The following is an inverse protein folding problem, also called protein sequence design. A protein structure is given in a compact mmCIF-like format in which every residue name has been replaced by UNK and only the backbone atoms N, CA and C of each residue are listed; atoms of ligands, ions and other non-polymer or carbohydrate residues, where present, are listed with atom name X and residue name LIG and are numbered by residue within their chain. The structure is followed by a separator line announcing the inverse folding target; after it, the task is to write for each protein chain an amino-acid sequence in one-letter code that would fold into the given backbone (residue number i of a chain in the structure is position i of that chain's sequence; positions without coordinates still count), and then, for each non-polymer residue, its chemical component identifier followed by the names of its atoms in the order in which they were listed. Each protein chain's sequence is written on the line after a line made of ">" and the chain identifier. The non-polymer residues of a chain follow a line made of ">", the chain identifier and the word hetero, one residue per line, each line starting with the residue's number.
data_IF_744587673185
#
_entry.id   IF_744587673185
#
_cell.length_a   1.000
_cell.length_b   1.000
_cell.length_c   1.000
_cell.angle_alpha   90.00
_cell.angle_beta   90.00
_cell.angle_gamma   90.00
#
_symmetry.space_group_name_H-M   'P 1'
#
loop_
_entity.id
_entity.type
_entity.pdbx_description
1 polymer ?
#
# COMPACT_ATOMS: atom_id res chain seq x y z
N UNK A 1 15.46 -12.60 48.30
CA UNK A 1 14.27 -13.23 47.63
C UNK A 1 14.32 -11.89 46.39
N UNK A 2 14.42 -12.55 45.60
CA UNK A 2 14.53 -12.04 43.81
C UNK A 2 13.29 -12.43 43.64
N UNK A 3 12.93 -10.82 43.24
CA UNK A 3 11.55 -10.74 42.84
C UNK A 3 11.04 -10.37 41.37
N UNK A 4 10.22 -11.65 40.89
CA UNK A 4 10.41 -11.76 39.55
C UNK A 4 8.88 -10.50 38.93
N UNK A 5 9.41 -9.73 38.42
CA UNK A 5 8.40 -8.25 37.57
C UNK A 5 7.57 -8.99 36.37
N UNK A 6 6.25 -8.95 37.04
CA UNK A 6 4.65 -9.00 36.24
C UNK A 6 4.28 -8.15 35.79
N UNK A 7 5.24 -6.77 35.70
CA UNK A 7 4.77 -5.97 35.01
C UNK A 7 4.76 -5.89 33.08
N UNK A 8 4.40 -4.93 32.80
CA UNK A 8 4.36 -4.88 31.16
C UNK A 8 5.72 -3.93 30.76
N UNK A 9 6.55 -5.17 30.21
CA UNK A 9 7.71 -4.93 29.37
C UNK A 9 7.65 -4.93 28.01
N UNK A 10 8.64 -4.03 27.70
CA UNK A 10 8.90 -3.38 26.22
C UNK A 10 9.96 -3.14 25.34
N UNK A 11 10.45 -4.48 24.79
CA UNK A 11 11.87 -4.65 24.09
C UNK A 11 11.60 -4.08 22.78
N UNK A 12 12.68 -2.63 22.57
CA UNK A 12 12.99 -2.41 21.02
C UNK A 12 13.61 -2.83 20.07
N UNK A 13 13.99 -2.91 19.33
CA UNK A 13 15.44 -3.50 18.13
C UNK A 13 14.83 -2.45 17.00
N UNK A 14 16.06 -1.48 16.91
CA UNK A 14 16.02 -0.27 15.77
C UNK A 14 17.33 0.03 15.41
N UNK A 15 17.30 0.40 14.82
CA UNK A 15 18.71 1.07 14.05
C UNK A 15 19.68 -0.47 14.10
N UNK A 16 21.13 0.10 14.99
CA UNK A 16 21.96 -0.94 15.11
C UNK A 16 21.56 -2.65 15.83
N UNK A 17 20.33 -2.06 16.71
CA UNK A 17 19.71 -3.33 17.44
C UNK A 17 18.79 -4.17 16.60
N UNK A 18 18.55 -3.49 15.23
CA UNK A 18 17.57 -3.80 14.37
C UNK A 18 18.06 -5.77 14.26
N UNK A 19 16.71 -6.05 13.56
CA UNK A 19 16.75 -8.04 13.74
C UNK A 19 16.94 -8.14 12.36
N UNK A 20 18.17 -8.59 11.65
CA UNK A 20 18.42 -8.71 10.80
C UNK A 20 18.14 -10.30 10.39
N UNK A 21 16.80 -10.31 8.86
CA UNK A 21 16.17 -11.22 8.69
C UNK A 21 16.50 -11.72 6.92
N UNK A 22 16.12 -12.83 6.79
CA UNK A 22 16.89 -13.18 5.29
C UNK A 22 15.55 -13.23 4.85
N UNK A 23 15.26 -12.82 3.40
CA UNK A 23 14.13 -12.66 2.64
C UNK A 23 13.78 -13.88 1.67
N UNK A 24 12.71 -14.30 1.22
CA UNK A 24 11.96 -15.54 0.53
C UNK A 24 13.02 -15.24 -0.75
N UNK A 25 13.47 -14.03 -1.38
CA UNK A 25 13.88 -13.72 -2.52
C UNK A 25 15.76 -14.00 -2.21
N UNK A 26 15.63 -14.26 -1.39
CA UNK A 26 17.50 -14.38 -0.51
C UNK A 26 18.09 -13.10 -0.43
N UNK A 27 17.28 -12.27 -0.36
CA UNK A 27 17.95 -10.63 0.02
C UNK A 27 18.20 -10.67 1.78
N UNK A 28 18.80 -10.15 2.08
CA UNK A 28 19.18 -9.61 3.81
C UNK A 28 18.60 -8.55 3.66
N UNK A 29 17.65 -8.26 5.08
CA UNK A 29 16.92 -7.02 5.19
C UNK A 29 17.40 -6.54 6.81
N UNK A 30 17.03 -5.54 7.53
CA UNK A 30 16.80 -5.83 8.71
C UNK A 30 15.81 -5.49 9.10
N UNK A 31 14.78 -5.54 10.23
CA UNK A 31 13.74 -5.28 10.81
C UNK A 31 13.52 -4.67 11.75
N UNK A 32 13.30 -2.98 12.19
CA UNK A 32 13.01 -2.87 13.10
C UNK A 32 11.70 -3.01 13.16
N UNK A 33 12.01 -3.51 14.45
CA UNK A 33 10.49 -4.38 15.93
C UNK A 33 10.53 -4.26 17.20
N UNK A 34 9.44 -3.91 17.86
CA UNK A 34 9.14 -3.71 19.04
C UNK A 34 8.09 -4.96 19.57
N UNK A 35 8.33 -5.62 20.73
CA UNK A 35 7.59 -6.31 21.17
C UNK A 35 7.38 -5.62 22.93
N UNK A 36 5.88 -5.85 23.15
CA UNK A 36 5.06 -5.77 24.51
C UNK A 36 4.70 -7.33 24.98
N UNK A 37 5.19 -7.30 26.60
CA UNK A 37 4.83 -8.56 26.51
C UNK A 37 4.86 -8.46 28.31
N UNK A 38 4.47 -9.60 28.79
CA UNK A 38 4.35 -10.17 30.49
C UNK A 38 4.11 -11.38 30.81
N UNK A 39 5.12 -11.66 32.03
CA UNK A 39 4.98 -12.60 32.90
C UNK A 39 3.24 -12.77 33.52
N UNK A 40 3.59 -14.13 33.40
CA UNK A 40 2.05 -14.43 34.19
C UNK A 40 2.15 -14.77 35.49
N UNK A 41 1.85 -14.22 36.23
CA UNK A 41 1.79 -14.36 38.14
C UNK A 41 1.44 -15.78 38.57
N UNK A 42 1.10 -16.45 37.85
CA UNK A 42 0.61 -18.06 38.05
C UNK A 42 1.68 -18.52 37.73
N UNK A 43 2.67 -18.71 36.52
CA UNK A 43 3.46 -18.97 35.78
C UNK A 43 5.47 -18.55 36.59
N UNK A 44 4.84 -17.55 37.69
CA UNK A 44 5.91 -16.94 38.12
C UNK A 44 7.28 -17.92 38.64
N UNK A 45 6.40 -18.92 39.86
CA UNK A 45 7.70 -19.50 40.35
C UNK A 45 8.35 -20.90 39.46
N UNK A 46 7.22 -21.31 38.66
CA UNK A 46 7.75 -22.23 37.39
C UNK A 46 8.86 -21.62 36.61
N UNK A 47 8.83 -20.25 36.08
CA UNK A 47 9.74 -19.20 35.70
C UNK A 47 11.14 -19.02 36.16
N UNK A 48 10.76 -18.94 37.22
CA UNK A 48 11.67 -18.41 38.21
C UNK A 48 13.00 -20.30 38.79
N UNK A 49 11.90 -21.12 38.50
CA UNK A 49 12.63 -22.77 38.56
C UNK A 49 13.54 -22.68 37.43
N UNK A 50 13.00 -22.71 36.13
CA UNK A 50 13.73 -22.75 34.95
C UNK A 50 14.72 -22.12 34.40
N UNK A 51 14.97 -20.45 34.79
CA UNK A 51 15.27 -19.53 34.50
C UNK A 51 16.33 -18.48 35.54
N UNK A 52 16.10 -18.64 36.62
CA UNK A 52 16.61 -18.31 38.00
C UNK A 52 16.32 -16.23 38.25
N UNK A 53 16.85 -16.18 37.01
CA UNK A 53 16.79 -14.65 36.66
C UNK A 53 15.97 -14.22 35.93
N UNK A 54 15.11 -12.81 36.11
CA UNK A 54 13.89 -12.27 35.63
C UNK A 54 15.30 -11.77 33.73
N UNK A 55 16.40 -11.36 34.08
CA UNK A 55 16.79 -10.94 32.90
C UNK A 55 17.50 -12.21 32.30
N UNK A 56 17.31 -13.55 32.58
CA UNK A 56 17.55 -14.49 31.67
C UNK A 56 15.89 -14.81 30.53
N UNK A 57 15.21 -14.60 31.46
CA UNK A 57 13.97 -15.13 30.81
C UNK A 57 13.65 -13.70 29.53
N UNK A 58 14.07 -13.02 29.64
CA UNK A 58 14.16 -11.58 29.20
C UNK A 58 15.16 -11.77 27.73
N UNK A 59 16.55 -12.29 28.05
CA UNK A 59 17.34 -12.67 27.35
C UNK A 59 17.25 -14.16 26.20
N UNK A 60 17.32 -14.82 27.37
CA UNK A 60 17.31 -16.62 26.69
C UNK A 60 16.09 -16.69 26.16
N UNK A 61 14.82 -16.42 26.62
CA UNK A 61 13.41 -16.70 25.93
C UNK A 61 13.24 -15.92 25.45
N UNK A 62 12.71 -14.34 25.86
CA UNK A 62 12.13 -13.38 24.52
C UNK A 62 12.46 -13.12 23.61
N UNK A 63 13.75 -12.48 24.15
CA UNK A 63 14.84 -12.12 22.90
C UNK A 63 15.21 -13.03 21.60
N UNK A 64 15.42 -14.37 22.52
CA UNK A 64 15.60 -15.38 21.33
C UNK A 64 14.59 -16.26 20.18
N UNK A 65 13.14 -15.90 21.26
CA UNK A 65 12.23 -16.47 20.63
C UNK A 65 11.41 -15.49 19.50
N UNK A 66 11.70 -13.99 20.06
CA UNK A 66 11.04 -12.94 19.35
C UNK A 66 12.02 -12.70 17.70
N UNK A 67 13.48 -12.76 17.85
CA UNK A 67 13.79 -12.74 16.82
C UNK A 67 14.16 -13.88 15.93
N UNK A 68 13.73 -15.20 16.53
CA UNK A 68 13.24 -16.63 15.91
C UNK A 68 12.31 -16.16 15.37
N UNK A 69 10.94 -15.32 15.65
CA UNK A 69 9.51 -15.35 15.01
C UNK A 69 9.66 -14.39 13.91
N UNK A 70 10.48 -13.09 14.04
CA UNK A 70 10.11 -12.26 12.79
C UNK A 70 11.16 -12.99 11.94
N UNK A 71 12.07 -14.16 12.06
CA UNK A 71 12.83 -14.48 10.98
C UNK A 71 11.33 -15.08 10.04
N UNK A 72 10.77 -16.25 11.15
CA UNK A 72 10.50 -17.30 10.56
C UNK A 72 9.21 -16.61 9.68
N UNK A 73 8.51 -15.64 10.13
CA UNK A 73 7.43 -15.03 9.35
C UNK A 73 7.91 -14.05 7.99
N UNK A 74 8.85 -13.53 8.09
CA UNK A 74 9.53 -12.56 7.27
C UNK A 74 10.10 -13.46 6.01
N UNK A 75 10.83 -14.58 6.60
CA UNK A 75 11.27 -15.95 5.35
C UNK A 75 10.05 -15.95 4.43
N UNK A 76 8.99 -16.49 4.67
CA UNK A 76 7.75 -16.13 3.62
C UNK A 76 7.63 -15.26 2.69
N UNK A 77 8.31 -14.27 2.88
CA UNK A 77 8.02 -12.59 2.05
C UNK A 77 8.98 -12.18 1.07
N UNK A 78 8.08 -12.25 0.26
CA UNK A 78 9.48 -11.68 -1.44
C UNK A 78 8.99 -10.25 -1.48
N UNK A 79 10.14 -9.00 -1.22
CA UNK A 79 10.05 -7.97 -1.36
C UNK A 79 9.70 -7.16 -2.83
N UNK A 80 10.23 -7.82 -4.07
CA UNK A 80 10.11 -8.15 -5.49
C UNK A 80 9.17 -8.59 -6.10
N UNK A 81 7.81 -9.07 -5.20
CA UNK A 81 6.33 -9.65 -5.59
C UNK A 81 5.95 -8.18 -6.65
N UNK A 82 5.66 -8.49 -8.27
CA UNK A 82 5.28 -7.51 -8.66
C UNK A 82 3.89 -7.46 -8.47
N UNK A 83 3.25 -8.61 -7.99
CA UNK A 83 1.74 -8.86 -7.70
C UNK A 83 0.92 -7.84 -6.44
N UNK A 84 2.14 -8.27 -5.48
CA UNK A 84 1.65 -7.19 -4.35
C UNK A 84 2.20 -6.23 -4.29
N UNK A 85 3.29 -5.48 -4.73
CA UNK A 85 3.66 -4.07 -5.26
C UNK A 85 2.37 -3.28 -5.66
N UNK A 86 1.64 -4.25 -6.76
CA UNK A 86 0.38 -3.52 -7.87
C UNK A 86 -0.28 -3.93 -6.56
N UNK A 87 -0.88 -4.46 -5.72
CA UNK A 87 -1.89 -3.91 -4.70
C UNK A 87 -1.63 -3.24 -4.11
N UNK A 88 -0.99 -2.75 -3.29
CA UNK A 88 0.13 -0.98 -2.57
C UNK A 88 0.55 -1.85 -1.95
N UNK A 89 1.46 -2.93 -2.14
CA UNK A 89 2.60 -3.15 -0.49
C UNK A 89 1.90 -3.73 -0.32
N UNK A 90 2.90 -3.74 0.99
CA UNK A 90 2.70 -4.76 2.07
C UNK A 90 2.10 -4.52 2.91
N UNK A 91 1.02 -5.24 4.03
CA UNK A 91 0.78 -5.06 5.33
C UNK A 91 1.64 -5.20 6.22
N UNK A 92 2.35 -3.86 6.76
CA UNK A 92 3.61 -4.57 8.10
C UNK A 92 2.55 -4.79 9.03
N UNK A 93 1.37 -4.65 9.51
CA UNK A 93 0.60 -4.90 11.12
C UNK A 93 -0.13 -6.31 10.22
N UNK A 94 -0.50 -6.93 9.41
CA UNK A 94 -1.02 -8.19 9.10
C UNK A 94 0.72 -8.91 9.65
N UNK A 95 1.64 -8.77 8.87
CA UNK A 95 3.23 -9.29 9.30
C UNK A 95 3.29 -9.23 11.12
N UNK A 96 3.09 -8.19 11.69
CA UNK A 96 3.08 -7.61 12.94
C UNK A 96 2.40 -8.93 14.12
N UNK A 97 1.55 -9.10 13.46
CA UNK A 97 0.16 -10.40 13.91
C UNK A 97 0.68 -11.58 13.79
N UNK A 98 0.94 -11.80 12.61
CA UNK A 98 1.68 -13.10 12.48
C UNK A 98 2.92 -13.70 13.54
N UNK A 99 3.73 -12.06 13.61
CA UNK A 99 4.78 -12.42 14.56
C UNK A 99 4.60 -12.98 15.47
N UNK A 100 3.55 -12.02 16.19
CA UNK A 100 2.50 -12.12 17.67
C UNK A 100 2.21 -13.72 17.83
N UNK A 101 1.29 -13.80 16.81
CA UNK A 101 0.72 -15.25 16.81
C UNK A 101 1.37 -16.58 16.86
N UNK A 102 2.96 -16.32 15.99
CA UNK A 102 3.65 -17.42 16.33
C UNK A 102 5.21 -17.46 17.59
N UNK A 103 4.95 -16.50 18.03
CA UNK A 103 5.68 -16.06 18.90
C UNK A 103 4.95 -16.32 20.40
N UNK A 104 3.19 -16.46 20.28
CA UNK A 104 2.97 -16.52 21.25
C UNK A 104 2.54 -17.88 21.62
N UNK A 105 2.61 -19.02 20.20
CA UNK A 105 2.82 -20.68 20.35
C UNK A 105 4.18 -21.31 20.85
N UNK A 106 4.91 -20.13 20.36
CA UNK A 106 6.88 -20.26 20.78
C UNK A 106 6.53 -20.25 22.49
N UNK A 107 6.21 -19.60 23.52
CA UNK A 107 6.37 -18.90 24.71
C UNK A 107 5.49 -19.92 25.43
N UNK A 108 4.58 -20.48 24.87
CA UNK A 108 3.29 -21.21 25.59
C UNK A 108 2.85 -20.30 26.54
N UNK A 109 2.33 -20.77 27.98
CA UNK A 109 1.29 -19.72 28.38
C UNK A 109 1.66 -18.77 29.53
N UNK A 110 3.23 -19.23 29.84
CA UNK A 110 3.88 -18.56 30.83
C UNK A 110 4.25 -16.87 30.70
N UNK A 111 4.39 -16.84 29.50
CA UNK A 111 5.09 -14.95 28.90
C UNK A 111 3.46 -15.07 27.61
N UNK A 112 3.09 -13.70 28.10
CA UNK A 112 1.79 -13.17 27.27
C UNK A 112 2.46 -12.43 26.73
N UNK A 113 2.10 -12.36 25.03
CA UNK A 113 2.65 -11.32 24.07
C UNK A 113 1.20 -10.31 23.87
N UNK A 114 1.66 -9.01 24.35
CA UNK A 114 0.16 -8.04 24.64
C UNK A 114 0.50 -7.49 23.04
N UNK A 115 1.32 -6.85 22.34
CA UNK A 115 1.45 -6.34 21.33
C UNK A 115 2.89 -6.43 20.00
N UNK A 116 2.49 -6.46 19.35
CA UNK A 116 3.89 -6.42 18.42
C UNK A 116 3.92 -5.36 17.35
N UNK A 117 4.63 -5.09 17.17
CA UNK A 117 5.57 -3.68 15.92
C UNK A 117 6.04 -4.05 15.40
N UNK A 118 6.15 -3.72 13.96
CA UNK A 118 6.76 -3.88 12.73
C UNK A 118 6.92 -2.81 12.08
N UNK A 119 7.42 -1.35 12.01
CA UNK A 119 7.18 -0.29 11.91
C UNK A 119 7.95 -0.06 10.48
N UNK A 120 9.06 -0.77 10.41
CA UNK A 120 10.09 -0.25 8.72
C UNK A 120 10.59 -1.86 8.23
N UNK A 121 10.77 -2.29 7.40
CA UNK A 121 12.05 -3.06 6.73
C UNK A 121 13.04 -2.46 6.48
N UNK A 122 14.06 -2.39 6.44
CA UNK A 122 15.27 -1.51 5.77
C UNK A 122 16.21 -2.63 4.86
N UNK A 123 15.77 -2.94 3.34
CA UNK A 123 16.23 -3.48 2.54
C UNK A 123 17.89 -3.24 2.12
N UNK A 124 18.67 -3.88 1.70
CA UNK A 124 20.09 -3.60 0.98
C UNK A 124 20.06 -2.82 -0.07
N UNK A 125 20.97 -2.07 -0.55
CA UNK A 125 20.64 -0.87 -1.57
C UNK A 125 20.39 -1.74 -3.04
N UNK A 126 20.69 -3.11 -3.29
CA UNK A 126 20.62 -3.56 -4.33
C UNK A 126 19.11 -4.36 -4.48
N UNK A 127 18.58 -4.53 -3.10
CA UNK A 127 17.11 -4.85 -3.47
C UNK A 127 16.10 -3.45 -3.04
N UNK A 128 16.86 -2.68 -2.63
CA UNK A 128 15.76 -1.45 -2.43
C UNK A 128 15.89 -0.77 -4.14
N UNK A 129 16.87 -0.99 -4.83
CA UNK A 129 16.63 -0.19 -6.41
C UNK A 129 15.85 -1.41 -6.90
N UNK A 130 15.82 -2.76 -7.18
CA UNK A 130 15.31 -3.66 -7.59
C UNK A 130 13.39 -2.81 -7.69
N UNK A 131 13.14 -2.83 -5.86
CA UNK A 131 11.79 -3.00 -5.46
C UNK A 131 11.26 -1.16 -6.23
N UNK A 132 12.20 -0.28 -6.29
CA UNK A 132 11.98 1.07 -6.91
C UNK A 132 11.97 1.29 -8.26
N UNK A 133 12.46 0.47 -9.04
CA UNK A 133 12.42 0.05 -10.57
C UNK A 133 10.93 -0.95 -10.81
N UNK A 134 10.60 -1.86 -9.51
CA UNK A 134 9.34 -2.47 -10.00
C UNK A 134 8.55 -1.68 -9.94
N UNK A 135 8.21 -0.89 -8.56
CA UNK A 135 7.75 0.36 -8.43
C UNK A 135 6.81 1.48 -9.91
N UNK A 136 7.92 1.51 -9.89
CA UNK A 136 8.27 2.47 -11.28
C UNK A 136 7.14 1.81 -12.78
N UNK A 137 7.59 0.88 -12.86
CA UNK A 137 7.03 -0.35 -13.87
C UNK A 137 5.87 -0.11 -13.82
N UNK A 138 5.45 -0.88 -12.38
CA UNK A 138 3.77 -0.80 -12.18
C UNK A 138 3.24 0.51 -12.44
N UNK A 139 3.76 1.45 -11.72
CA UNK A 139 3.12 3.05 -12.01
C UNK A 139 2.93 3.10 -13.32
N UNK A 140 3.55 2.95 -14.12
CA UNK A 140 3.52 2.68 -15.36
C UNK A 140 2.69 2.12 -16.29
N UNK A 141 2.89 1.16 -15.95
CA UNK A 141 1.70 0.40 -16.81
C UNK A 141 0.24 0.56 -16.18
N UNK A 142 -0.02 1.02 -14.91
CA UNK A 142 -1.13 1.74 -14.18
C UNK A 142 -1.43 3.01 -15.09
N UNK A 143 -0.57 3.51 -15.09
CA UNK A 143 -0.79 4.88 -15.95
C UNK A 143 -1.57 4.85 -17.46
N UNK A 144 -0.46 4.14 -18.06
CA UNK A 144 -1.27 2.95 -19.49
C UNK A 144 -2.91 2.66 -19.76
N UNK A 145 -2.89 1.66 -18.57
CA UNK A 145 -3.90 0.98 -18.50
C UNK A 145 -5.36 2.17 -18.47
N UNK A 146 -5.21 3.35 -17.17
CA UNK A 146 -5.50 4.26 -17.08
C UNK A 146 -6.23 4.98 -18.28
N UNK A 147 -5.08 5.68 -19.30
CA UNK A 147 -4.75 6.43 -20.05
C UNK A 147 -5.47 5.86 -21.30
N UNK A 148 -5.72 4.59 -21.57
CA UNK A 148 -6.57 3.50 -22.72
C UNK A 148 -8.31 3.74 -21.88
N UNK A 149 -8.23 3.17 -20.92
CA UNK A 149 -9.69 3.71 -20.52
C UNK A 149 -10.25 4.81 -20.57
N UNK A 150 -9.46 5.76 -20.35
CA UNK A 150 -9.95 7.15 -20.06
C UNK A 150 -10.12 7.51 -22.21
N UNK A 151 -9.28 7.06 -22.71
CA UNK A 151 -9.39 7.08 -24.36
C UNK A 151 -10.42 6.41 -24.62
N UNK A 152 -10.90 5.00 -24.31
CA UNK A 152 -11.86 4.77 -24.47
C UNK A 152 -13.21 5.27 -23.89
N UNK A 153 -13.23 5.56 -23.09
CA UNK A 153 -14.49 6.86 -22.22
C UNK A 153 -15.03 7.74 -23.27
N UNK A 154 -13.68 8.31 -23.49
CA UNK A 154 -14.15 9.53 -24.54
C UNK A 154 -14.20 9.18 -25.97
N UNK A 155 -14.08 8.10 -26.24
CA UNK A 155 -14.59 7.85 -27.54
C UNK A 155 -15.82 7.45 -27.74
N UNK A 156 -16.13 6.86 -26.52
CA UNK A 156 -17.74 6.20 -26.26
C UNK A 156 -18.78 7.42 -26.51
N UNK A 157 -18.28 7.83 -25.46
CA UNK A 157 -19.03 9.37 -25.44
C UNK A 157 -19.06 10.41 -26.64
N UNK A 158 -17.81 10.40 -27.50
CA UNK A 158 -18.25 11.23 -28.47
C UNK A 158 -19.11 10.64 -29.51
N UNK A 159 -19.04 9.12 -29.53
CA UNK A 159 -20.00 8.71 -30.51
C UNK A 159 -21.22 8.86 -29.86
N UNK A 160 -21.95 8.61 -28.53
CA UNK A 160 -23.20 8.81 -28.42
C UNK A 160 -23.58 9.99 -28.70
N UNK A 161 -22.37 11.51 -28.76
CA UNK A 161 -22.85 13.31 -28.50
C UNK A 161 -23.29 12.90 -30.74
N UNK A 162 -22.45 12.07 -31.17
CA UNK A 162 -22.31 12.03 -32.44
C UNK A 162 -23.93 11.66 -33.21
N UNK A 163 -24.38 10.55 -32.69
CA UNK A 163 -25.28 9.62 -32.46
C UNK A 163 -27.14 10.67 -32.04
N UNK A 164 -26.81 11.53 -30.83
CA UNK A 164 -27.53 12.47 -30.76
C UNK A 164 -27.54 14.09 -30.95
N UNK A 165 -26.63 13.84 -31.97
CA UNK A 165 -26.43 15.46 -32.67
C UNK A 165 -27.02 14.91 -34.34
N UNK A 166 -28.71 14.81 -34.57
CA UNK A 166 -29.27 14.85 -36.10
C UNK A 166 -29.19 15.88 -36.16
N UNK A 167 -29.65 15.75 -37.30
CA UNK A 167 -29.62 17.14 -38.78
C UNK A 167 -30.52 18.35 -37.79
N UNK A 168 -31.33 17.57 -37.57
CA UNK A 168 -32.41 18.57 -36.93
C UNK A 168 -32.04 19.71 -35.82
N UNK A 169 -31.21 18.91 -34.80
CA UNK A 169 -30.28 19.45 -33.73
C UNK A 169 -29.42 20.17 -34.08
N UNK A 170 -29.05 19.95 -34.77
CA UNK A 170 -27.47 20.52 -35.27
C UNK A 170 -28.09 21.99 -36.01
N UNK A 171 -29.20 22.11 -37.02
CA UNK A 171 -29.56 23.01 -37.79
C UNK A 171 -30.39 24.16 -36.52
N UNK A 172 -31.45 23.50 -35.61
CA UNK A 172 -32.01 24.26 -34.31
C UNK A 172 -31.14 24.99 -33.76
N UNK A 173 -29.76 24.18 -33.49
CA UNK A 173 -28.89 25.30 -32.49
C UNK A 173 -27.94 26.16 -33.23
N UNK A 174 -27.54 25.96 -34.51
CA UNK A 174 -27.10 26.78 -35.27
C UNK A 174 -28.37 28.10 -35.38
N UNK A 175 -29.74 28.02 -35.91
CA UNK A 175 -30.52 29.04 -35.48
C UNK A 175 -30.50 29.39 -34.26
N UNK A 176 -30.76 29.11 -33.00
CA UNK A 176 -30.69 29.63 -31.87
C UNK A 176 -29.49 30.34 -31.78
N UNK A 177 -28.17 30.17 -31.96
CA UNK A 177 -26.74 30.91 -32.26
C UNK A 177 -27.18 31.77 -33.34
N UNK A 178 -27.75 31.69 -34.34
CA UNK A 178 -27.92 33.16 -35.00
C UNK A 178 -28.54 34.57 -34.73
N UNK A 179 -29.92 33.46 -33.82
CA UNK A 179 -30.77 34.46 -33.34
C UNK A 179 -29.84 35.12 -32.15
N UNK A 180 -29.39 34.82 -31.13
CA UNK A 180 -28.24 35.33 -30.09
C UNK A 180 -27.49 36.32 -30.43
N UNK A 181 -26.75 36.24 -31.90
CA UNK A 181 -26.24 37.08 -32.34
C UNK A 181 -26.35 38.61 -33.39
N UNK A 182 -28.18 38.15 -33.35
CA UNK A 182 -28.56 39.03 -34.68
C UNK A 182 -28.62 39.13 -35.92
N UNK A 183 -27.76 37.86 -36.55
CA UNK A 183 -27.54 37.12 -37.37
C UNK A 183 -28.92 36.71 -38.27
N UNK A 184 -29.03 36.48 -39.03
CA UNK A 184 -30.52 35.78 -40.42
C UNK A 184 -29.57 34.39 -40.40
N UNK A 185 -30.51 33.38 -39.60
CA UNK A 185 -30.05 31.78 -40.02
C UNK A 185 -29.69 31.02 -41.28
N UNK A 186 -29.49 31.74 -42.37
CA UNK A 186 -29.12 31.47 -43.76
C UNK A 186 -27.83 30.79 -43.71
N UNK A 187 -28.02 29.53 -43.83
CA UNK A 187 -27.36 28.83 -44.09
C UNK A 187 -27.02 27.26 -42.56
N UNK A 188 -28.19 27.46 -42.10
CA UNK A 188 -28.89 26.47 -40.98
C UNK A 188 -29.75 25.63 -40.87
N UNK A 189 -30.37 25.23 -42.36
CA UNK A 189 -31.26 24.52 -42.85
C UNK A 189 -30.35 23.57 -44.54
N UNK A 190 -30.39 22.46 -44.00
CA UNK A 190 -30.10 21.95 -45.18
C UNK A 190 -30.54 22.21 -47.10
N UNK A 191 -29.17 22.30 -47.98
CA UNK A 191 -30.03 22.65 -48.79
C UNK A 191 -29.89 24.16 -49.36
N UNK A 192 -29.38 25.09 -48.31
CA UNK A 192 -28.61 26.36 -48.95
C UNK A 192 -27.22 26.56 -49.14
N UNK A 193 -26.84 27.17 -50.28
CA UNK A 193 -25.47 27.04 -50.47
C UNK A 193 -24.84 28.32 -50.23
N UNK A 194 -25.38 29.31 -49.45
CA UNK A 194 -25.02 30.82 -48.99
C UNK A 194 -23.88 30.15 -48.53
N UNK A 195 -22.78 30.48 -48.60
CA UNK A 195 -21.58 31.33 -47.39
C UNK A 195 -21.81 32.47 -47.20
N UNK A 196 -21.60 31.79 -45.36
CA UNK A 196 -21.47 33.25 -45.12
C UNK A 196 -20.25 34.08 -44.80
N UNK A 197 -20.61 35.28 -45.65
CA UNK A 197 -19.69 36.27 -45.92
C UNK A 197 -19.46 37.00 -44.31
N UNK A 198 -18.64 36.54 -43.58
CA UNK A 198 -17.96 37.54 -42.55
C UNK A 198 -17.30 38.13 -42.77
N UNK A 199 -18.20 39.47 -42.79
CA UNK A 199 -17.10 41.07 -42.88
C UNK A 199 -17.17 41.34 -41.49
N UNK A 200 -15.65 40.96 -41.76
CA UNK A 200 -14.40 41.65 -40.44
C UNK A 200 -14.13 42.47 -40.96
N UNK A 201 -14.81 43.88 -41.13
CA UNK A 201 -14.43 45.22 -40.63
C UNK A 201 -15.42 45.68 -39.86
N UNK A 202 -15.14 45.92 -38.52
CA UNK A 202 -15.62 47.16 -37.59
C UNK A 202 -14.80 47.02 -36.20
N UNK A 203 -13.43 47.85 -36.44
CA UNK A 203 -12.55 48.73 -35.57
C UNK A 203 -13.04 48.08 -33.89
#
# INVERSE_FOLDING_TARGET
>A
VEKMDASLQTNRYTGDSAIGVRLANQSEAKADASIQWQLREEDAEQMYLDYREFERIHNDLVDREFRASVNAVLASYNPLDADAIAEGGIDLNEFADDIKEDMQKRMGGAVEVRSVALPIINYDEDTQRKIDQLQSEVANTRAAEQSKKTAKEIAEANEIMRKSLSDEVLSQRCIEAAEKVGAAPVGCIEGSSATPLVDMRKK
#
